data_IF_839428573041
#
_entry.id   IF_839428573041
#
_cell.length_a   1.000
_cell.length_b   1.000
_cell.length_c   1.000
_cell.angle_alpha   90.00
_cell.angle_beta   90.00
_cell.angle_gamma   90.00
#
_symmetry.space_group_name_H-M   'P 1'
#
loop_
_entity.id
_entity.type
_entity.pdbx_description
1 polymer ?
#
# COMPACT_ATOMS: atom_id res chain seq x y z
N UNK A 1 -1.57 31.32 9.59
CA UNK A 1 -1.04 29.90 10.77
C UNK A 1 -2.26 28.61 9.70
N UNK A 2 -1.22 27.42 9.84
CA UNK A 2 -2.36 26.49 9.11
C UNK A 2 -3.56 26.18 9.89
N UNK A 3 -3.86 26.67 11.04
CA UNK A 3 -5.18 26.53 11.78
C UNK A 3 -5.58 27.48 11.21
N UNK A 4 -5.77 28.52 10.40
CA UNK A 4 -6.53 29.15 10.03
C UNK A 4 -7.02 28.66 8.78
N UNK A 5 -6.34 27.86 7.61
CA UNK A 5 -6.62 26.58 7.12
C UNK A 5 -7.20 25.36 6.97
N UNK A 6 -8.42 24.87 7.93
CA UNK A 6 -8.33 23.89 8.65
C UNK A 6 -9.67 23.36 8.08
N UNK A 7 -10.20 24.31 7.22
CA UNK A 7 -11.44 23.88 6.04
C UNK A 7 -11.28 23.45 5.12
N UNK A 8 -10.10 24.47 4.08
CA UNK A 8 -9.91 24.09 2.89
C UNK A 8 -8.81 23.06 2.63
N UNK A 9 -8.57 22.55 4.02
CA UNK A 9 -7.24 21.65 4.19
C UNK A 9 -8.37 20.41 4.39
N UNK A 10 -9.24 20.23 4.94
CA UNK A 10 -9.72 19.13 5.30
C UNK A 10 -9.10 18.73 6.75
N UNK A 11 -9.21 19.78 7.62
CA UNK A 11 -7.93 19.28 8.69
C UNK A 11 -7.10 17.90 9.10
N UNK A 12 -6.55 18.33 7.73
CA UNK A 12 -5.53 16.78 7.58
C UNK A 12 -3.83 17.19 7.32
N UNK A 13 -3.09 16.42 7.80
CA UNK A 13 -1.74 16.87 7.64
C UNK A 13 -1.33 15.21 6.83
N UNK A 14 -0.59 15.51 5.55
CA UNK A 14 -0.35 14.19 5.19
C UNK A 14 1.40 13.65 5.57
N UNK A 15 1.46 12.42 6.13
CA UNK A 15 2.58 12.16 6.49
C UNK A 15 2.85 11.11 5.88
N UNK A 16 4.27 9.99 6.24
CA UNK A 16 4.92 8.80 5.49
C UNK A 16 4.78 7.91 6.32
N UNK A 17 5.46 7.21 6.30
CA UNK A 17 5.69 5.57 6.84
C UNK A 17 5.21 5.82 8.32
N UNK A 18 4.11 4.88 8.89
CA UNK A 18 2.79 4.68 10.35
C UNK A 18 5.07 4.57 10.94
N UNK A 19 5.57 5.53 12.01
CA UNK A 19 6.77 5.55 13.18
C UNK A 19 7.52 5.93 12.23
N UNK A 20 7.59 6.92 11.41
CA UNK A 20 8.93 7.26 11.67
C UNK A 20 8.70 8.82 11.91
N UNK A 21 9.91 9.59 12.39
CA UNK A 21 10.36 10.68 13.43
C UNK A 21 9.27 12.01 12.64
N UNK A 22 9.59 11.94 11.74
CA UNK A 22 8.37 13.00 11.10
C UNK A 22 7.19 13.31 11.88
N UNK A 23 6.64 12.07 11.55
CA UNK A 23 5.03 12.03 11.99
C UNK A 23 5.46 11.64 13.40
N UNK A 24 6.10 11.47 13.78
CA UNK A 24 6.12 11.25 15.23
C UNK A 24 5.93 12.94 15.88
N UNK A 25 7.04 13.93 15.37
CA UNK A 25 6.79 15.00 15.73
C UNK A 25 5.82 15.83 15.82
N UNK A 26 4.75 15.40 14.60
CA UNK A 26 3.24 16.08 13.89
C UNK A 26 2.10 15.49 15.15
N UNK A 27 2.73 14.57 15.20
CA UNK A 27 1.77 13.75 16.43
C UNK A 27 1.92 15.01 17.60
N UNK A 28 2.95 14.57 17.96
CA UNK A 28 3.29 15.31 19.54
C UNK A 28 2.59 16.50 18.77
N UNK A 29 2.58 17.60 17.83
CA UNK A 29 2.24 18.66 17.87
C UNK A 29 0.82 18.63 17.97
N UNK A 30 -0.09 17.65 17.60
CA UNK A 30 -1.39 17.60 17.33
C UNK A 30 -2.11 17.19 18.27
N UNK A 31 -1.54 16.22 19.39
CA UNK A 31 -1.76 15.69 20.69
C UNK A 31 -1.66 16.88 21.95
N UNK A 32 -0.57 17.60 22.15
CA UNK A 32 -0.35 18.93 22.64
C UNK A 32 -0.81 19.99 22.18
N UNK A 33 -1.78 20.10 21.48
CA UNK A 33 -1.97 21.06 20.62
C UNK A 33 -1.62 22.46 20.55
N UNK A 34 -0.20 22.12 20.28
CA UNK A 34 0.64 23.07 19.53
C UNK A 34 0.12 23.54 18.72
N UNK A 35 0.41 25.46 18.13
CA UNK A 35 -0.05 26.35 17.36
C UNK A 35 -1.61 25.93 16.80
N UNK A 36 -2.47 25.46 17.75
CA UNK A 36 -3.64 25.71 17.71
C UNK A 36 -4.27 24.16 17.24
N UNK A 37 -3.25 23.41 16.61
CA UNK A 37 -3.69 22.24 15.96
C UNK A 37 -4.65 21.07 16.28
N UNK A 38 -5.08 21.13 17.40
CA UNK A 38 -5.46 20.31 17.97
C UNK A 38 -7.36 19.56 16.97
N UNK A 39 -7.29 20.44 16.34
CA UNK A 39 -8.57 19.50 15.37
C UNK A 39 -8.46 19.27 14.05
N UNK A 40 -6.56 18.99 13.96
CA UNK A 40 -5.92 18.51 12.64
C UNK A 40 -5.90 16.79 13.05
N UNK A 41 -5.63 15.52 11.82
CA UNK A 41 -5.20 14.70 12.29
C UNK A 41 -4.29 14.17 10.96
N UNK A 42 -3.16 13.77 11.32
CA UNK A 42 -2.29 12.87 10.86
C UNK A 42 -2.71 12.15 9.54
N UNK A 43 -2.47 12.06 8.36
CA UNK A 43 -3.02 10.69 7.60
C UNK A 43 -1.64 10.06 7.17
N UNK A 44 -0.82 9.29 7.73
CA UNK A 44 0.04 8.24 7.89
C UNK A 44 -0.21 7.37 6.70
N UNK A 45 1.12 7.56 5.48
CA UNK A 45 0.66 6.66 4.38
C UNK A 45 2.46 6.02 3.90
N UNK A 46 2.55 5.54 3.25
CA UNK A 46 3.66 5.67 2.12
C UNK A 46 4.43 7.15 1.80
N UNK A 47 5.44 7.18 1.84
CA UNK A 47 6.23 8.25 1.15
C UNK A 47 5.59 8.28 -0.35
N UNK A 48 5.87 7.15 -1.52
CA UNK A 48 4.80 6.99 -2.40
C UNK A 48 3.20 7.65 -2.61
N UNK A 49 2.91 7.26 -1.42
CA UNK A 49 1.24 7.48 -0.94
C UNK A 49 1.16 9.05 -1.08
N UNK A 50 1.91 9.65 -0.41
CA UNK A 50 2.14 10.83 0.26
C UNK A 50 2.09 12.04 -0.80
N UNK A 51 3.28 11.44 -1.53
CA UNK A 51 3.40 12.36 -2.85
C UNK A 51 2.32 12.35 -4.03
N UNK A 52 1.58 11.06 -4.17
CA UNK A 52 0.51 11.26 -4.94
C UNK A 52 -0.76 11.51 -4.46
N UNK A 53 -0.98 12.09 -2.97
CA UNK A 53 -2.07 12.83 -3.02
C UNK A 53 -1.28 14.20 -3.04
N UNK A 54 -0.04 14.23 -2.81
CA UNK A 54 0.50 15.95 -3.06
C UNK A 54 0.17 16.55 -4.56
N UNK A 55 0.69 15.34 -5.80
CA UNK A 55 0.71 15.90 -7.17
C UNK A 55 -1.04 16.04 -7.49
N UNK A 56 -2.07 14.82 -6.42
CA UNK A 56 -3.32 15.26 -7.01
C UNK A 56 -4.16 16.50 -6.22
N UNK A 57 -3.30 16.88 -5.55
CA UNK A 57 -3.69 18.25 -4.52
C UNK A 57 -3.66 19.59 -5.55
N UNK A 58 -2.24 19.53 -5.88
CA UNK A 58 -1.65 20.38 -7.02
C UNK A 58 -2.35 20.19 -8.58
N UNK A 59 -2.65 18.97 -8.57
CA UNK A 59 -3.47 19.01 -10.23
C UNK A 59 -5.02 19.58 -10.34
N UNK A 60 -5.02 19.43 -8.62
CA UNK A 60 -7.03 19.72 -8.43
C UNK A 60 -6.96 21.28 -7.94
N UNK A 61 -5.65 22.19 -7.81
CA UNK A 61 -5.30 23.73 -7.32
C UNK A 61 -5.91 23.70 -6.13
N UNK A 62 -5.98 22.24 -4.91
CA UNK A 62 -6.27 22.41 -3.72
C UNK A 62 -5.25 22.39 -2.94
N UNK A 63 -4.79 23.30 -1.90
CA UNK A 63 -3.93 23.36 -0.65
C UNK A 63 -3.99 21.60 -0.08
N UNK A 64 -2.63 22.13 0.21
CA UNK A 64 -2.21 20.70 1.27
C UNK A 64 -0.68 20.88 1.57
N UNK A 65 -1.15 20.59 3.41
CA UNK A 65 0.42 20.43 3.94
C UNK A 65 0.36 19.06 4.14
N UNK A 66 1.81 18.79 4.15
CA UNK A 66 2.49 17.97 4.04
C UNK A 66 3.86 17.46 4.79
N UNK A 67 4.28 16.43 5.36
CA UNK A 67 6.17 16.31 5.48
C UNK A 67 6.81 15.98 4.45
N UNK A 68 7.43 17.12 4.42
CA UNK A 68 8.33 17.34 3.24
C UNK A 68 10.17 17.56 4.22
N UNK A 69 10.69 17.02 2.88
CA UNK A 69 12.46 17.10 3.29
C UNK A 69 13.69 17.99 2.29
N UNK A 70 14.34 17.67 2.61
CA UNK A 70 15.33 18.47 1.49
C UNK A 70 17.04 17.15 1.77
N UNK A 71 17.61 16.98 1.11
CA UNK A 71 17.27 16.98 -0.26
C UNK A 71 16.30 15.67 -0.67
N UNK A 72 15.51 16.14 -1.43
CA UNK A 72 14.25 15.03 -2.64
C UNK A 72 13.98 15.96 -3.78
N UNK A 73 13.53 14.91 -4.86
CA UNK A 73 12.91 15.55 -5.80
C UNK A 73 11.78 16.20 -5.92
N UNK A 74 11.00 16.02 -4.46
CA UNK A 74 9.53 16.51 -4.71
C UNK A 74 9.94 18.24 -4.82
N UNK A 75 11.32 18.78 -4.17
CA UNK A 75 11.75 20.12 -4.04
C UNK A 75 11.88 20.66 -5.69
N UNK A 76 12.33 20.20 -6.17
CA UNK A 76 11.71 20.18 -7.75
C UNK A 76 11.22 20.23 -8.68
N UNK A 77 10.14 19.15 -8.38
CA UNK A 77 9.15 18.51 -8.83
C UNK A 77 7.74 19.52 -8.76
N UNK A 78 7.74 19.82 -7.18
CA UNK A 78 6.60 20.86 -6.72
C UNK A 78 7.09 22.10 -6.33
N UNK A 79 6.27 23.15 -6.49
CA UNK A 79 6.62 24.15 -6.67
C UNK A 79 6.08 24.80 -4.31
N UNK A 80 7.17 24.31 -3.86
CA UNK A 80 6.68 24.22 -2.01
C UNK A 80 7.18 25.32 -0.95
N UNK A 81 6.78 25.64 -0.19
CA UNK A 81 7.06 26.37 0.96
C UNK A 81 6.82 25.79 2.12
N UNK A 82 8.57 25.81 2.64
CA UNK A 82 8.60 25.13 3.90
C UNK A 82 7.86 26.09 4.67
N UNK A 83 7.21 25.80 6.12
CA UNK A 83 6.18 26.53 6.95
C UNK A 83 7.78 27.17 8.10
N UNK A 84 7.59 28.32 8.39
CA UNK A 84 8.50 28.35 9.47
C UNK A 84 7.13 28.51 10.82
N UNK A 85 8.79 28.63 12.00
CA UNK A 85 7.72 28.43 13.45
C UNK A 85 7.58 27.56 14.20
N UNK A 86 8.46 26.01 13.31
CA UNK A 86 8.43 24.54 13.91
C UNK A 86 9.93 24.47 14.73
N UNK A 87 10.68 25.37 15.37
CA UNK A 87 11.91 25.08 15.49
C UNK A 87 12.16 24.51 16.76
N UNK A 88 10.74 25.06 17.78
CA UNK A 88 10.65 23.90 18.86
C UNK A 88 10.53 22.33 18.88
N UNK A 89 10.01 22.27 17.72
CA UNK A 89 9.29 20.98 17.50
C UNK A 89 10.72 20.16 16.70
N UNK A 90 11.06 20.74 15.28
CA UNK A 90 11.50 20.16 14.51
C UNK A 90 12.82 20.25 14.73
N UNK A 91 13.31 21.14 15.60
CA UNK A 91 14.68 21.75 15.66
C UNK A 91 15.23 23.28 14.52
N UNK A 92 16.07 23.94 15.03
CA UNK A 92 16.64 25.32 13.97
C UNK A 92 16.75 24.80 13.04
N UNK A 93 16.90 25.52 11.64
CA UNK A 93 16.61 25.36 10.36
C UNK A 93 15.68 24.21 9.44
N UNK A 94 14.37 24.36 10.00
CA UNK A 94 13.46 23.04 10.12
C UNK A 94 14.08 21.89 10.36
N UNK A 95 14.85 22.04 11.18
CA UNK A 95 15.33 20.26 11.91
C UNK A 95 16.56 19.70 10.70
N UNK A 96 17.32 20.98 10.43
CA UNK A 96 18.34 20.49 9.41
C UNK A 96 19.54 20.13 10.26
N UNK A 97 19.84 18.92 9.29
CA UNK A 97 21.03 18.15 10.32
C UNK A 97 22.02 18.31 9.41
N UNK A 98 23.52 18.37 10.14
CA UNK A 98 24.86 18.24 8.70
C UNK A 98 25.21 16.59 8.95
N UNK A 99 25.63 16.57 7.62
CA UNK A 99 26.44 15.10 7.23
C UNK A 99 27.26 15.47 6.69
N UNK A 100 28.18 14.49 7.74
CA UNK A 100 29.89 14.11 7.77
C UNK A 100 29.94 12.90 6.74
N UNK A 101 31.66 13.29 6.14
CA UNK A 101 32.07 12.32 5.61
C UNK A 101 32.71 11.32 6.74
N UNK A 102 32.90 10.30 7.11
CA UNK A 102 33.36 9.33 8.37
C UNK A 102 34.28 8.65 7.66
N UNK A 103 35.41 8.74 7.93
CA UNK A 103 36.55 7.47 7.71
C UNK A 103 37.35 7.03 9.08
N UNK A 104 38.22 5.91 9.16
CA UNK A 104 38.53 5.58 9.88
C UNK A 104 39.59 6.14 10.42
N UNK A 105 40.19 6.05 11.66
CA UNK A 105 40.82 6.73 12.59
C UNK A 105 42.14 6.76 11.74
N UNK A 106 43.07 7.61 11.73
CA UNK A 106 44.65 7.43 10.84
C UNK A 106 44.47 7.71 9.07
N UNK A 107 42.96 7.41 8.39
CA UNK A 107 43.28 6.89 7.15
C UNK A 107 43.69 8.82 6.30
N UNK A 108 43.42 9.67 6.98
CA UNK A 108 44.29 11.26 6.26
C UNK A 108 45.44 11.06 6.36
N UNK A 109 45.84 10.52 7.53
CA UNK A 109 47.54 10.76 7.16
C UNK A 109 47.99 9.38 6.25
N UNK A 110 47.24 8.69 5.84
CA UNK A 110 47.55 7.43 5.24
C UNK A 110 47.38 7.61 3.72
N UNK A 111 46.52 8.30 3.52
CA UNK A 111 45.90 8.77 2.41
C UNK A 111 45.30 10.09 2.08
N UNK A 112 46.83 11.10 2.42
CA UNK A 112 46.07 12.09 2.31
C UNK A 112 45.57 12.93 1.36
N UNK A 113 45.88 12.75 -0.08
CA UNK A 113 45.57 12.97 -1.39
C UNK A 113 43.72 12.37 -1.56
N UNK A 114 43.68 11.11 -1.18
CA UNK A 114 42.47 11.09 -1.15
C UNK A 114 41.36 11.54 -0.25
N UNK A 115 41.68 12.01 1.24
CA UNK A 115 41.37 13.07 2.19
C UNK A 115 41.26 14.04 1.63
N UNK A 116 42.06 14.65 0.58
CA UNK A 116 41.72 15.92 0.22
C UNK A 116 40.82 16.27 -0.68
N UNK A 117 40.79 15.41 -1.68
CA UNK A 117 38.90 15.01 -2.40
C UNK A 117 38.05 15.41 -1.50
N UNK A 118 38.01 14.01 -0.45
CA UNK A 118 36.77 14.10 0.54
C UNK A 118 36.30 15.04 1.31
N UNK A 119 37.39 15.78 1.57
CA UNK A 119 37.08 17.29 2.46
C UNK A 119 36.89 18.11 1.47
N UNK A 120 37.22 17.87 -0.04
CA UNK A 120 36.61 19.31 -0.79
C UNK A 120 34.82 18.82 -1.42
N UNK A 121 34.93 17.45 -0.93
CA UNK A 121 33.15 17.32 -1.24
C UNK A 121 32.33 17.59 -0.69
N UNK A 122 31.79 18.99 -1.53
CA UNK A 122 30.30 19.56 -1.23
C UNK A 122 29.51 19.47 -1.58
N UNK A 123 28.25 18.77 -1.49
CA UNK A 123 27.25 19.18 -2.23
C UNK A 123 26.28 20.22 -1.86
N UNK A 124 25.84 20.58 -2.63
CA UNK A 124 24.34 21.11 -2.39
C UNK A 124 22.89 20.66 -2.25
N UNK A 125 21.91 21.10 -1.40
CA UNK A 125 20.81 20.59 -1.51
C UNK A 125 20.30 20.45 -3.12
N UNK A 126 20.38 21.24 -3.51
CA UNK A 126 19.84 21.60 -5.05
C UNK A 126 20.16 20.59 -5.59
N UNK A 127 21.91 20.30 -5.92
CA UNK A 127 22.41 19.53 -6.41
C UNK A 127 22.39 18.37 -6.31
N UNK A 128 22.40 17.55 -5.27
CA UNK A 128 21.56 16.15 -4.37
C UNK A 128 20.29 15.93 -5.10
N UNK A 129 19.11 17.10 -4.50
CA UNK A 129 18.05 16.74 -5.68
C UNK A 129 17.93 16.74 -6.99
N UNK A 130 18.80 17.09 -7.81
CA UNK A 130 19.11 17.12 -8.88
C UNK A 130 19.24 15.66 -9.68
N UNK A 131 20.17 15.16 -8.46
CA UNK A 131 21.08 14.00 -9.16
C UNK A 131 20.04 12.73 -8.58
N UNK A 132 19.06 12.79 -7.91
CA UNK A 132 18.03 12.38 -6.84
C UNK A 132 17.24 12.14 -7.90
N UNK A 133 16.41 13.52 -8.65
CA UNK A 133 15.41 13.14 -9.86
C UNK A 133 16.61 12.37 -10.59
N UNK A 134 17.33 12.45 -11.40
CA UNK A 134 17.54 11.76 -12.16
C UNK A 134 17.37 9.87 -12.14
N UNK A 135 17.67 9.82 -10.94
CA UNK A 135 17.43 8.34 -10.60
C UNK A 135 16.05 8.08 -10.66
N UNK A 136 15.43 9.00 -9.30
CA UNK A 136 13.99 8.39 -9.12
C UNK A 136 12.88 8.54 -10.19
N UNK A 137 13.61 9.72 -10.66
CA UNK A 137 12.26 10.16 -11.57
C UNK A 137 12.47 10.16 -13.14
N UNK A 138 13.91 9.54 -13.73
CA UNK A 138 13.89 9.61 -14.90
C UNK A 138 14.57 8.63 -15.38
N UNK A 139 15.08 7.43 -13.95
CA UNK A 139 15.28 5.88 -13.82
C UNK A 139 16.63 5.74 -14.32
N UNK A 140 17.39 6.79 -14.71
CA UNK A 140 19.14 6.78 -14.95
C UNK A 140 19.55 5.48 -14.70
N UNK A 141 20.25 5.33 -14.98
CA UNK A 141 21.80 4.50 -14.71
C UNK A 141 22.54 5.57 -13.09
N UNK A 142 22.88 4.99 -12.56
CA UNK A 142 23.42 6.00 -11.37
C UNK A 142 25.12 6.66 -11.79
N UNK A 143 26.00 5.78 -12.83
CA UNK A 143 27.44 6.22 -13.27
C UNK A 143 26.89 6.87 -14.34
N UNK A 144 25.39 6.96 -15.29
CA UNK A 144 25.11 7.78 -16.09
C UNK A 144 24.77 9.37 -15.21
N UNK A 145 24.00 8.86 -14.56
CA UNK A 145 23.06 10.44 -13.77
C UNK A 145 25.12 11.32 -12.88
N UNK A 146 25.60 10.50 -12.78
CA UNK A 146 26.57 11.57 -11.94
C UNK A 146 27.58 11.85 -13.17
N UNK A 147 27.77 11.14 -14.32
CA UNK A 147 29.03 11.87 -15.41
C UNK A 147 28.05 12.97 -15.80
N UNK A 148 26.89 12.78 -16.15
CA UNK A 148 26.19 14.02 -16.79
C UNK A 148 26.13 15.19 -16.34
N UNK A 149 25.55 14.92 -14.75
CA UNK A 149 25.77 16.19 -13.91
C UNK A 149 27.19 16.62 -13.45
N UNK A 150 28.56 15.84 -13.82
CA UNK A 150 29.53 16.10 -13.51
C UNK A 150 29.66 17.17 -15.07
N UNK A 151 29.49 16.98 -15.64
CA UNK A 151 29.50 17.28 -17.25
C UNK A 151 28.47 18.79 -17.03
N UNK A 152 27.92 18.87 -16.30
CA UNK A 152 26.92 20.08 -16.50
C UNK A 152 27.42 21.00 -15.50
N UNK A 153 28.43 20.21 -14.14
CA UNK A 153 28.92 21.63 -13.41
C UNK A 153 30.20 21.50 -12.96
N UNK A 154 30.67 21.95 -13.96
CA UNK A 154 32.24 21.93 -14.44
C UNK A 154 33.25 22.31 -13.49
N UNK A 155 32.24 23.88 -12.84
CA UNK A 155 32.78 25.08 -11.51
C UNK A 155 32.99 23.77 -10.51
N UNK A 156 31.93 23.44 -9.78
CA UNK A 156 31.98 22.81 -8.56
C UNK A 156 33.01 21.62 -8.84
N UNK A 157 32.76 20.15 -10.23
CA UNK A 157 33.89 19.37 -10.00
C UNK A 157 35.36 19.71 -10.09
N UNK A 158 35.92 20.94 -10.57
CA UNK A 158 36.68 21.72 -10.61
C UNK A 158 37.17 22.56 -9.00
N UNK A 159 36.30 22.60 -8.34
CA UNK A 159 37.07 23.05 -6.54
C UNK A 159 36.86 21.41 -6.11
N UNK A 160 36.25 20.75 -6.50
CA UNK A 160 36.01 19.13 -5.80
C UNK A 160 37.52 18.50 -5.98
N UNK A 161 37.98 18.95 -6.91
CA UNK A 161 39.50 18.30 -7.63
C UNK A 161 40.61 19.40 -7.25
N UNK A 162 40.77 20.85 -6.51
CA UNK A 162 41.61 21.51 -6.31
C UNK A 162 42.82 20.61 -5.15
N UNK A 163 43.44 20.76 -5.48
CA UNK A 163 44.98 20.12 -5.39
C UNK A 163 44.95 18.72 -5.19
N UNK A 164 43.87 18.27 -5.74
CA UNK A 164 44.13 16.35 -5.99
C UNK A 164 44.89 15.99 -7.32
N UNK A 165 45.84 14.85 -7.19
CA UNK A 165 46.68 14.44 -7.74
C UNK A 165 46.26 13.34 -8.17
N UNK A 166 46.29 12.74 -9.34
CA UNK A 166 46.32 11.58 -9.67
C UNK A 166 48.03 10.76 -9.13
N UNK A 167 47.85 9.21 -9.66
CA UNK A 167 49.04 8.47 -9.20
C UNK A 167 50.19 9.01 -9.90
N UNK A 168 50.22 9.07 -11.24
CA UNK A 168 51.19 10.22 -12.18
C UNK A 168 51.98 11.48 -11.40
N UNK A 169 51.50 11.97 -10.01
CA UNK A 169 51.50 13.05 -9.63
C UNK A 169 51.26 14.63 -10.68
N UNK A 170 50.43 14.19 -11.44
CA UNK A 170 49.59 15.43 -12.33
C UNK A 170 48.25 16.02 -11.80
N UNK A 171 47.59 17.15 -11.52
CA UNK A 171 46.90 17.70 -11.15
C UNK A 171 44.83 16.52 -11.76
N UNK A 172 44.61 15.91 -10.82
CA UNK A 172 43.57 14.70 -10.90
C UNK A 172 42.31 15.59 -11.98
N UNK A 173 42.04 17.46 -12.04
CA UNK A 173 40.95 18.06 -12.95
C UNK A 173 41.36 17.69 -14.70
N UNK A 174 43.14 17.30 -14.65
CA UNK A 174 43.20 17.06 -16.34
C UNK A 174 43.06 15.26 -16.59
N UNK A 175 43.17 14.80 -15.75
CA UNK A 175 42.63 13.17 -16.09
C UNK A 175 41.38 12.71 -15.84
N UNK A 176 40.20 13.88 -15.21
CA UNK A 176 38.67 13.53 -15.45
C UNK A 176 38.69 14.09 -17.16
N UNK A 177 39.26 15.24 -17.41
CA UNK A 177 38.84 15.81 -18.87
C UNK A 177 39.14 14.84 -20.15
N UNK A 178 39.77 13.84 -19.50
CA UNK A 178 40.41 12.55 -20.41
C UNK A 178 39.82 11.26 -20.11
N UNK A 179 38.95 11.11 -19.24
CA UNK A 179 37.51 9.95 -18.34
C UNK A 179 36.84 9.76 -19.82
N UNK A 180 36.72 8.46 -20.37
CA UNK A 180 35.66 8.54 -21.12
C UNK A 180 34.94 7.92 -20.43
N UNK A 181 33.35 8.54 -20.49
CA UNK A 181 32.56 7.84 -20.14
C UNK A 181 32.53 6.13 -20.16
N UNK A 182 32.06 5.42 -19.00
CA UNK A 182 31.89 4.10 -19.25
C UNK A 182 31.13 3.75 -20.20
N UNK A 183 31.75 2.46 -20.66
CA UNK A 183 31.27 1.72 -22.37
C UNK A 183 30.22 1.72 -22.10
N UNK A 184 29.22 2.18 -23.06
CA UNK A 184 27.79 1.58 -22.79
C UNK A 184 27.61 0.40 -23.59
N UNK A 185 26.70 -0.63 -22.97
CA UNK A 185 26.53 -1.88 -23.94
C UNK A 185 26.51 -1.65 -25.39
N UNK A 186 27.30 -2.13 -25.95
CA UNK A 186 27.06 -2.04 -27.46
C UNK A 186 26.54 -3.50 -28.40
N UNK A 187 25.85 -2.93 -29.52
CA UNK A 187 25.29 -3.26 -30.21
C UNK A 187 23.61 -4.24 -30.00
N UNK A 188 22.98 -4.88 -30.15
CA UNK A 188 21.75 -5.37 -30.17
C UNK A 188 21.26 -4.79 -29.03
N UNK A 189 21.65 -5.13 -27.69
CA UNK A 189 21.40 -4.71 -26.55
C UNK A 189 20.81 -3.12 -26.15
N UNK A 190 21.78 -1.91 -26.51
CA UNK A 190 21.92 -1.03 -26.75
C UNK A 190 20.62 -0.28 -27.80
N UNK A 191 20.08 -1.58 -29.00
CA UNK A 191 19.56 -1.36 -29.83
C UNK A 191 17.81 -1.32 -28.59
N UNK A 192 18.11 -2.84 -28.57
CA UNK A 192 16.80 -2.70 -27.59
C UNK A 192 16.05 -1.65 -26.32
N UNK A 193 17.17 -1.52 -25.60
CA UNK A 193 17.22 -0.28 -24.36
C UNK A 193 16.70 0.87 -25.04
N UNK A 194 17.32 1.44 -26.08
CA UNK A 194 17.04 2.69 -26.65
C UNK A 194 15.64 2.55 -27.21
N UNK A 195 15.11 1.48 -27.84
CA UNK A 195 13.72 1.43 -28.64
C UNK A 195 12.65 0.60 -27.19
N UNK A 196 12.69 1.43 -26.16
CA UNK A 196 11.96 0.73 -24.80
C UNK A 196 10.62 1.06 -25.02
N UNK A 197 9.53 0.36 -25.15
CA UNK A 197 8.46 0.07 -25.46
C UNK A 197 7.86 1.07 -24.47
N UNK A 198 7.29 2.33 -24.79
CA UNK A 198 6.23 3.14 -23.74
C UNK A 198 5.30 2.68 -22.86
N UNK A 199 5.32 1.77 -21.95
CA UNK A 199 4.02 0.67 -21.68
C UNK A 199 3.66 1.95 -20.53
N UNK A 200 4.52 2.10 -19.44
CA UNK A 200 4.38 3.22 -18.27
C UNK A 200 3.95 4.28 -18.92
N UNK A 201 3.97 5.14 -20.03
CA UNK A 201 3.48 6.23 -20.83
C UNK A 201 1.91 5.95 -21.12
N UNK A 202 1.55 5.05 -21.94
CA UNK A 202 0.16 4.25 -22.30
C UNK A 202 -0.51 4.32 -21.16
N UNK A 203 -0.03 3.46 -19.75
CA UNK A 203 -0.65 3.47 -18.82
C UNK A 203 -0.91 4.64 -17.85
N UNK A 204 0.14 5.23 -18.07
CA UNK A 204 -0.17 6.93 -17.41
C UNK A 204 -1.32 7.46 -18.07
N UNK A 205 -0.78 7.55 -19.36
CA UNK A 205 -2.49 8.72 -20.42
C UNK A 205 -3.19 8.04 -19.67
N UNK A 206 -3.74 6.72 -20.31
CA UNK A 206 -5.30 6.08 -20.01
C UNK A 206 -5.70 6.24 -18.59
N UNK A 207 -4.34 6.58 -17.54
CA UNK A 207 -5.15 6.41 -15.81
C UNK A 207 -5.72 8.24 -15.91
N UNK A 208 -5.03 8.78 -16.70
CA UNK A 208 -5.35 10.49 -16.65
C UNK A 208 -6.02 10.45 -17.37
N UNK A 209 -6.88 9.78 -18.29
CA UNK A 209 -7.68 9.82 -19.43
C UNK A 209 -9.22 9.56 -18.16
N UNK A 210 -8.75 8.39 -17.93
CA UNK A 210 -10.17 7.92 -17.20
C UNK A 210 -10.31 8.74 -15.54
N UNK A 211 -9.42 9.26 -15.15
CA UNK A 211 -9.33 10.08 -13.94
C UNK A 211 -9.62 11.39 -14.30
N UNK A 212 -9.95 12.35 -15.46
CA UNK A 212 -10.85 13.27 -16.01
C UNK A 212 -12.33 13.21 -16.73
N UNK A 213 -12.34 12.03 -17.07
CA UNK A 213 -13.64 11.89 -17.54
C UNK A 213 -14.97 11.18 -16.38
N UNK A 214 -13.70 10.26 -15.53
CA UNK A 214 -14.87 9.79 -14.51
C UNK A 214 -14.70 9.86 -13.33
N UNK A 215 -14.56 11.11 -12.94
CA UNK A 215 -14.17 11.87 -11.64
C UNK A 215 -15.53 11.85 -11.00
N UNK A 216 -16.82 11.66 -11.24
CA UNK A 216 -18.18 11.69 -10.97
C UNK A 216 -18.44 10.35 -10.59
N UNK A 217 -17.75 9.33 -11.07
CA UNK A 217 -17.87 8.11 -11.19
C UNK A 217 -17.24 7.43 -9.89
N UNK A 218 -15.95 8.16 -10.05
CA UNK A 218 -14.86 7.44 -8.98
C UNK A 218 -15.51 8.18 -7.81
N UNK A 219 -15.73 9.20 -7.48
CA UNK A 219 -16.48 10.20 -6.52
C UNK A 219 -17.66 9.34 -5.93
N UNK A 220 -18.66 8.67 -6.87
CA UNK A 220 -19.83 7.95 -5.55
C UNK A 220 -19.29 6.78 -5.42
N UNK A 221 -18.07 5.97 -5.82
CA UNK A 221 -17.31 4.95 -5.48
C UNK A 221 -16.93 5.59 -4.29
N UNK A 222 -16.36 6.26 -4.31
CA UNK A 222 -15.54 6.73 -2.84
C UNK A 222 -16.61 6.95 -1.93
N UNK A 223 -17.73 7.36 -2.06
CA UNK A 223 -18.37 8.30 -1.05
C UNK A 223 -19.49 6.67 -0.65
N UNK A 224 -19.59 6.31 -1.61
CA UNK A 224 -20.85 4.84 -1.31
C UNK A 224 -19.65 3.57 -0.68
N UNK A 225 -18.36 3.33 -0.78
CA UNK A 225 -17.56 2.47 -0.15
C UNK A 225 -17.15 3.19 1.33
N UNK A 226 -16.66 4.60 1.62
CA UNK A 226 -16.43 5.31 2.47
C UNK A 226 -17.54 5.12 3.60
N UNK A 227 -18.69 5.19 3.41
CA UNK A 227 -19.75 5.16 3.96
C UNK A 227 -20.41 4.13 4.71
N UNK A 228 -19.89 2.67 3.52
CA UNK A 228 -19.75 1.82 4.27
C UNK A 228 -19.48 1.25 4.95
N UNK A 229 -17.73 1.06 4.77
CA UNK A 229 -17.10 1.00 5.85
C UNK A 229 -16.74 1.82 7.26
N UNK A 230 -17.40 2.93 7.07
CA UNK A 230 -17.78 3.24 8.31
C UNK A 230 -18.69 3.52 9.04
N UNK A 231 -19.91 3.09 8.41
CA UNK A 231 -20.76 2.75 9.03
C UNK A 231 -20.53 0.94 9.54
N UNK A 232 -19.91 0.14 9.09
CA UNK A 232 -19.68 -1.30 10.01
C UNK A 232 -18.91 -0.79 10.66
N UNK A 233 -17.73 -0.09 10.51
CA UNK A 233 -17.00 0.33 11.92
C UNK A 233 -17.52 0.74 12.71
N UNK A 234 -19.09 2.33 12.87
CA UNK A 234 -19.51 3.00 13.87
C UNK A 234 -20.37 1.34 14.48
N UNK A 235 -21.13 0.81 13.60
CA UNK A 235 -21.84 -0.26 14.32
C UNK A 235 -21.18 -1.31 15.23
N UNK A 236 -19.91 -1.69 15.02
CA UNK A 236 -19.08 -2.42 16.00
C UNK A 236 -18.19 -1.98 16.61
N UNK A 237 -18.05 -0.42 16.56
CA UNK A 237 -17.95 0.96 17.69
C UNK A 237 -18.82 0.96 18.83
N UNK A 238 -20.09 1.23 18.39
CA UNK A 238 -21.18 1.07 19.30
C UNK A 238 -21.72 -0.78 20.43
N UNK A 239 -21.02 -1.06 20.52
CA UNK A 239 -21.11 -2.28 20.73
C UNK A 239 -20.01 -2.26 21.72
N UNK A 240 -20.17 -2.14 23.40
CA UNK A 240 -19.14 -2.66 24.24
C UNK A 240 -17.71 -4.00 23.67
N UNK A 241 -16.68 -3.70 23.93
CA UNK A 241 -15.77 -4.76 23.49
C UNK A 241 -16.19 -6.17 23.92
N UNK A 242 -16.40 -6.10 25.82
CA UNK A 242 -16.70 -7.74 26.03
C UNK A 242 -18.15 -8.10 25.47
N UNK A 243 -18.88 -7.07 25.03
CA UNK A 243 -20.37 -7.48 24.08
C UNK A 243 -20.09 -8.03 23.41
N UNK A 244 -18.94 -7.64 22.39
CA UNK A 244 -18.43 -7.94 20.79
C UNK A 244 -18.43 -9.81 20.98
N UNK A 245 -17.36 -9.61 22.14
CA UNK A 245 -16.86 -10.77 22.64
C UNK A 245 -17.34 -12.13 22.63
N UNK A 246 -18.34 -11.38 23.59
CA UNK A 246 -19.51 -12.75 24.10
C UNK A 246 -20.89 -13.16 22.49
N UNK A 247 -20.95 -12.24 21.88
CA UNK A 247 -21.42 -12.23 20.45
C UNK A 247 -20.80 -13.64 19.86
N UNK A 248 -19.25 -12.92 19.73
CA UNK A 248 -18.79 -13.43 18.70
C UNK A 248 -18.14 -15.35 18.72
N UNK A 249 -18.04 -15.27 20.31
CA UNK A 249 -18.29 -16.75 21.04
C UNK A 249 -20.10 -17.43 20.97
N UNK A 250 -20.94 -16.84 21.20
CA UNK A 250 -22.05 -17.44 20.57
C UNK A 250 -22.05 -17.50 19.40
N UNK A 251 -21.80 -16.67 18.65
CA UNK A 251 -22.00 -17.19 16.98
C UNK A 251 -21.17 -18.01 16.44
N UNK A 252 -20.02 -18.48 17.16
CA UNK A 252 -19.06 -19.27 16.98
C UNK A 252 -19.70 -20.78 17.74
N UNK A 253 -20.27 -20.69 18.78
CA UNK A 253 -20.66 -21.70 19.39
C UNK A 253 -22.39 -22.61 18.55
N UNK A 254 -22.95 -21.54 17.88
CA UNK A 254 -24.00 -21.69 17.29
C UNK A 254 -23.74 -22.17 15.57
N UNK A 255 -22.65 -21.35 15.56
CA UNK A 255 -22.87 -22.53 14.07
C UNK A 255 -21.89 -23.42 13.70
N UNK A 256 -20.90 -23.57 14.60
CA UNK A 256 -20.00 -24.60 14.63
C UNK A 256 -20.63 -26.00 15.98
N UNK A 257 -21.25 -25.70 16.96
CA UNK A 257 -21.81 -26.39 17.92
C UNK A 257 -20.29 -26.76 18.67
N UNK A 258 -19.52 -26.29 18.67
CA UNK A 258 -18.37 -26.52 19.21
C UNK A 258 -18.01 -25.70 20.41
N UNK A 259 -17.83 -26.24 22.05
CA UNK A 259 -17.51 -25.29 22.82
C UNK A 259 -15.79 -25.01 22.97
N UNK A 260 -15.02 -25.96 22.34
CA UNK A 260 -13.16 -25.69 22.49
C UNK A 260 -13.20 -24.66 21.53
N UNK A 261 -14.47 -24.44 20.28
CA UNK A 261 -13.93 -23.18 19.18
C UNK A 261 -14.84 -22.09 19.63
N UNK A 262 -15.57 -22.14 20.27
CA UNK A 262 -16.52 -20.85 21.17
C UNK A 262 -15.41 -20.56 22.47
N UNK A 263 -14.62 -20.97 23.07
CA UNK A 263 -13.99 -20.95 23.98
C UNK A 263 -12.40 -20.23 23.03
N UNK A 264 -11.97 -20.58 22.35
CA UNK A 264 -11.19 -20.08 21.63
C UNK A 264 -10.98 -18.88 20.65
N UNK A 265 -12.03 -18.57 20.13
CA UNK A 265 -12.85 -17.20 20.16
C UNK A 265 -12.67 -16.35 20.96
N UNK A 266 -13.11 -16.77 22.03
CA UNK A 266 -12.73 -15.62 23.36
C UNK A 266 -11.83 -15.50 23.65
N UNK A 267 -10.95 -16.55 23.68
CA UNK A 267 -9.97 -16.30 24.35
C UNK A 267 -8.80 -15.29 23.15
N UNK A 268 -9.17 -15.43 22.38
CA UNK A 268 -8.30 -14.85 20.97
C UNK A 268 -8.95 -13.59 21.01
N UNK A 269 -10.27 -13.37 21.28
CA UNK A 269 -10.33 -11.55 21.11
C UNK A 269 -10.48 -11.17 22.37
N UNK A 270 -10.16 -11.66 23.36
CA UNK A 270 -9.55 -11.21 24.67
C UNK A 270 -8.18 -10.97 24.76
N UNK A 271 -7.36 -11.72 24.11
CA UNK A 271 -5.67 -11.40 24.28
C UNK A 271 -5.66 -10.40 23.12
N UNK A 272 -6.44 -10.02 22.42
CA UNK A 272 -6.25 -8.70 21.24
C UNK A 272 -6.67 -7.77 21.97
N UNK A 273 -7.79 -7.43 23.03
CA UNK A 273 -8.04 -6.57 24.21
C UNK A 273 -7.35 -6.35 24.98
N UNK A 274 -6.30 -7.53 25.56
CA UNK A 274 -5.28 -7.35 26.23
C UNK A 274 -4.00 -6.33 25.76
N UNK A 275 -3.77 -6.62 24.59
CA UNK A 275 -2.39 -6.33 23.54
C UNK A 275 -2.95 -4.96 23.32
N UNK A 276 -4.11 -4.17 23.54
CA UNK A 276 -4.80 -2.58 23.29
C UNK A 276 -4.74 -2.72 22.04
N UNK A 277 -4.62 -3.66 21.14
CA UNK A 277 -5.24 -3.54 19.41
C UNK A 277 -6.64 -3.61 19.23
N UNK A 278 -7.80 -3.32 20.59
CA UNK A 278 -9.09 -3.78 19.60
C UNK A 278 -9.86 -2.48 18.74
N UNK A 279 -9.10 -1.61 18.68
CA UNK A 279 -9.92 -0.79 18.13
C UNK A 279 -9.20 -0.93 16.54
N UNK A 280 -7.85 -1.24 16.27
CA UNK A 280 -7.10 -1.11 15.10
C UNK A 280 -8.05 -2.51 14.48
N UNK A 281 -8.16 -3.85 15.32
CA UNK A 281 -9.10 -5.15 15.18
C UNK A 281 -10.83 -4.71 14.83
N UNK A 282 -10.99 -3.45 14.90
CA UNK A 282 -12.72 -3.63 14.32
C UNK A 282 -12.47 -2.66 13.30
N UNK A 283 -11.47 -2.15 13.00
CA UNK A 283 -10.84 -1.16 11.74
C UNK A 283 -11.06 -2.62 10.69
N UNK A 284 -9.80 -3.27 10.65
CA UNK A 284 -9.29 -4.30 10.04
C UNK A 284 -10.47 -5.20 9.51
N UNK A 285 -11.50 -5.63 10.82
CA UNK A 285 -12.42 -6.60 10.55
C UNK A 285 -13.60 -6.00 9.73
N UNK A 286 -14.21 -4.07 9.72
CA UNK A 286 -14.82 -3.76 8.71
C UNK A 286 -13.89 -3.59 7.39
N UNK A 287 -13.38 -3.87 6.81
CA UNK A 287 -12.22 -3.78 6.03
C UNK A 287 -13.04 -5.23 5.44
N UNK A 288 -12.16 -6.17 5.90
CA UNK A 288 -12.30 -7.14 5.58
C UNK A 288 -13.62 -7.58 5.21
N UNK A 289 -14.77 -7.37 5.71
CA UNK A 289 -15.90 -8.18 5.91
C UNK A 289 -16.16 -7.37 5.07
N UNK A 290 -16.36 -6.13 4.62
CA UNK A 290 -16.79 -5.12 3.12
C UNK A 290 -15.74 -5.64 1.70
N UNK A 291 -14.89 -5.77 2.46
CA UNK A 291 -14.16 -6.67 0.55
C UNK A 291 -14.76 -7.79 0.39
N UNK A 292 -15.20 -8.58 1.23
CA UNK A 292 -15.57 -9.96 1.03
C UNK A 292 -16.79 -10.15 0.58
N UNK A 293 -17.43 -9.24 1.69
CA UNK A 293 -19.29 -9.12 1.00
C UNK A 293 -19.15 -8.80 -0.50
N UNK A 294 -18.08 -7.29 -1.14
CA UNK A 294 -18.29 -6.73 -2.18
C UNK A 294 -17.51 -7.95 -3.64
N UNK A 295 -16.33 -8.74 -3.19
CA UNK A 295 -15.70 -9.93 -3.82
C UNK A 295 -16.89 -10.86 -3.78
N UNK A 296 -17.61 -11.29 -2.99
CA UNK A 296 -18.71 -12.19 -3.08
C UNK A 296 -19.86 -12.08 -4.07
N UNK A 297 -20.62 -11.06 -3.70
CA UNK A 297 -21.08 -10.33 -4.96
C UNK A 297 -21.06 -10.13 -6.09
N UNK A 298 -19.96 -10.00 -6.33
CA UNK A 298 -19.22 -9.90 -8.02
C UNK A 298 -18.85 -11.27 -8.01
N UNK A 299 -18.29 -12.00 -7.34
CA UNK A 299 -17.52 -13.04 -8.02
C UNK A 299 -18.76 -14.59 -7.93
N UNK A 300 -19.37 -14.67 -6.86
CA UNK A 300 -20.51 -15.79 -7.20
C UNK A 300 -21.04 -15.46 -8.58
N UNK A 301 -21.55 -14.67 -8.95
CA UNK A 301 -22.41 -14.63 -9.86
C UNK A 301 -21.75 -14.96 -11.31
N UNK A 302 -20.27 -14.28 -11.03
CA UNK A 302 -19.47 -13.97 -12.07
C UNK A 302 -19.22 -15.76 -12.34
N UNK A 303 -18.48 -16.00 -11.78
CA UNK A 303 -18.37 -17.47 -11.67
C UNK A 303 -19.11 -18.78 -11.74
N UNK A 304 -20.40 -18.35 -11.58
CA UNK A 304 -21.94 -18.68 -11.88
C UNK A 304 -21.98 -19.10 -13.81
N UNK A 305 -22.25 -17.42 -13.76
CA UNK A 305 -21.72 -17.60 -14.98
C UNK A 305 -21.01 -17.87 -16.19
N UNK A 306 -19.74 -18.21 -15.11
CA UNK A 306 -18.56 -18.60 -16.27
C UNK A 306 -18.69 -20.39 -16.58
N UNK A 307 -19.01 -20.73 -15.41
CA UNK A 307 -19.47 -22.09 -15.03
C UNK A 307 -20.79 -22.52 -16.38
N UNK A 308 -21.95 -21.61 -17.35
CA UNK A 308 -22.23 -21.80 -18.13
C UNK A 308 -21.94 -21.33 -19.22
N UNK A 309 -20.69 -20.99 -19.15
CA UNK A 309 -20.01 -20.48 -20.44
C UNK A 309 -18.84 -20.94 -20.94
N UNK A 310 -18.36 -21.29 -21.24
CA UNK A 310 -17.19 -21.87 -21.00
C UNK A 310 -16.24 -20.60 -22.10
N UNK A 311 -16.57 -20.29 -22.88
CA UNK A 311 -15.97 -19.26 -23.76
C UNK A 311 -15.88 -18.01 -23.11
N UNK A 312 -16.32 -17.68 -21.86
CA UNK A 312 -16.53 -16.14 -20.99
C UNK A 312 -15.57 -16.82 -19.66
N UNK A 313 -15.18 -18.33 -19.20
CA UNK A 313 -14.14 -18.46 -18.83
C UNK A 313 -12.77 -18.40 -19.18
N UNK A 314 -12.39 -18.80 -20.76
CA UNK A 314 -11.95 -18.58 -21.14
C UNK A 314 -11.09 -17.08 -21.55
N UNK A 315 -12.08 -16.27 -21.30
CA UNK A 315 -11.52 -15.01 -21.70
C UNK A 315 -10.99 -14.63 -19.89
N UNK A 316 -12.15 -14.78 -18.90
CA UNK A 316 -11.75 -14.37 -17.42
C UNK A 316 -10.34 -14.67 -17.27
N UNK A 317 -10.10 -15.75 -17.56
CA UNK A 317 -8.81 -16.51 -17.09
C UNK A 317 -7.36 -15.87 -17.04
N UNK A 318 -7.22 -15.33 -17.93
CA UNK A 318 -6.13 -14.41 -17.88
C UNK A 318 -6.01 -13.46 -17.09
N UNK A 319 -7.05 -12.86 -16.97
CA UNK A 319 -7.64 -11.51 -16.30
C UNK A 319 -7.35 -12.09 -14.79
N UNK A 320 -7.99 -13.05 -14.64
CA UNK A 320 -7.84 -13.63 -13.32
C UNK A 320 -6.39 -13.80 -12.33
N UNK A 321 -5.15 -14.17 -13.44
CA UNK A 321 -4.58 -14.80 -13.35
C UNK A 321 -3.54 -13.51 -13.26
N UNK A 322 -3.76 -12.60 -14.45
CA UNK A 322 -3.02 -10.99 -13.74
C UNK A 322 -3.23 -10.88 -12.40
N UNK A 323 -5.09 -10.66 -11.67
CA UNK A 323 -4.91 -10.20 -10.93
C UNK A 323 -4.25 -10.51 -9.62
N UNK A 324 -3.74 -11.78 -9.80
CA UNK A 324 -3.42 -12.52 -8.45
C UNK A 324 -1.59 -13.08 -9.29
N UNK A 325 -0.72 -12.60 -10.14
CA UNK A 325 0.37 -12.47 -10.13
C UNK A 325 0.67 -11.26 -10.24
N UNK A 326 0.33 -10.07 -10.63
CA UNK A 326 0.93 -9.04 -10.46
C UNK A 326 1.34 -8.37 -9.06
N UNK A 327 2.32 -8.17 -8.40
CA UNK A 327 3.21 -7.22 -7.50
C UNK A 327 1.94 -6.17 -7.27
N UNK A 328 1.34 -6.65 -5.62
CA UNK A 328 -0.15 -6.06 -5.03
C UNK A 328 -0.11 -4.55 -5.15
N UNK A 329 1.33 -3.82 -5.10
CA UNK A 329 1.95 -2.71 -5.10
C UNK A 329 1.57 -2.01 -6.54
N UNK A 330 1.17 -2.63 -7.68
CA UNK A 330 1.38 -2.31 -9.00
C UNK A 330 -0.52 -1.66 -9.27
N UNK A 331 -1.32 -2.03 -8.53
CA UNK A 331 -2.85 -1.55 -8.55
C UNK A 331 -2.64 -1.16 -7.57
N UNK A 332 -2.72 -1.09 -6.60
CA UNK A 332 -2.64 0.00 -5.76
C UNK A 332 -2.32 1.55 -5.89
N UNK A 333 -0.91 1.43 -6.85
CA UNK A 333 -0.60 2.90 -7.37
C UNK A 333 -1.94 3.63 -8.55
N UNK A 334 -2.81 2.91 -9.57
CA UNK A 334 -3.90 3.68 -10.17
C UNK A 334 -5.09 3.97 -9.03
N UNK A 335 -5.25 2.79 -8.36
CA UNK A 335 -6.35 3.32 -6.90
C UNK A 335 -6.21 4.05 -5.94
N UNK A 336 -4.81 4.57 -5.68
CA UNK A 336 -4.45 5.74 -5.19
C UNK A 336 -4.61 7.20 -6.10
N UNK A 337 -4.06 6.70 -7.44
CA UNK A 337 -4.33 8.44 -8.37
C UNK A 337 -5.81 8.16 -8.53
N UNK A 338 -6.61 7.49 -8.32
CA UNK A 338 -7.95 7.27 -8.81
C UNK A 338 -8.82 7.75 -7.64
N UNK A 339 -8.44 7.28 -6.08
CA UNK A 339 -9.25 7.52 -5.16
C UNK A 339 -8.70 8.12 -4.17
N UNK A 340 -7.55 8.89 -4.14
CA UNK A 340 -6.90 9.53 -3.02
C UNK A 340 -6.52 8.63 -1.93
N UNK A 341 -5.58 8.99 -0.87
CA UNK A 341 -5.29 8.39 0.21
C UNK A 341 -6.05 7.94 1.61
N UNK A 342 -6.69 6.60 1.61
CA UNK A 342 -7.49 6.53 3.10
C UNK A 342 -8.14 4.84 2.43
N UNK A 343 -9.06 4.57 3.65
CA UNK A 343 -9.68 3.24 3.18
C UNK A 343 -10.35 2.52 1.85
N UNK A 344 -10.58 3.66 0.85
CA UNK A 344 -10.84 3.46 -0.16
C UNK A 344 -10.22 2.68 -1.39
N UNK A 345 -8.85 3.05 -1.62
CA UNK A 345 -8.00 2.85 -2.50
C UNK A 345 -7.66 1.16 -1.81
N UNK A 346 -7.24 1.10 -0.60
CA UNK A 346 -7.08 0.03 0.49
C UNK A 346 -7.91 -0.99 0.14
N UNK A 347 -9.42 -0.91 0.20
CA UNK A 347 -10.23 -1.77 -0.01
C UNK A 347 -10.42 -1.91 -1.11
N UNK A 348 -10.04 -1.13 -2.52
CA UNK A 348 -10.58 -1.20 -3.92
C UNK A 348 -9.29 -2.19 -4.46
N UNK A 349 -8.32 -1.66 -3.98
CA UNK A 349 -6.96 -3.01 -4.05
C UNK A 349 -7.12 -4.42 -3.15
N UNK A 350 -7.83 -4.60 -2.09
CA UNK A 350 -8.24 -5.78 -1.73
C UNK A 350 -8.87 -6.78 -2.24
N UNK A 351 -10.46 -6.01 -2.76
CA UNK A 351 -11.23 -6.60 -3.56
C UNK A 351 -10.85 -7.00 -4.80
N UNK A 352 -9.98 -6.68 -5.69
CA UNK A 352 -9.23 -6.56 -7.12
C UNK A 352 -7.84 -7.92 -6.29
N UNK A 353 -7.54 -8.02 -5.16
CA UNK A 353 -6.54 -9.21 -5.20
C UNK A 353 -7.06 -10.88 -4.61
N UNK A 354 -8.73 -10.15 -4.12
CA UNK A 354 -9.19 -11.61 -3.29
C UNK A 354 -10.48 -12.19 -4.00
N UNK A 355 -10.78 -11.28 -5.48
CA UNK A 355 -12.05 -11.56 -6.28
C UNK A 355 -11.82 -12.32 -6.73
N UNK A 356 -11.02 -13.36 -7.37
CA UNK A 356 -10.07 -14.38 -8.50
C UNK A 356 -10.55 -15.32 -7.50
N UNK A 357 -10.47 -15.49 -6.22
CA UNK A 357 -10.94 -17.20 -5.09
C UNK A 357 -11.98 -17.21 -5.38
N UNK A 358 -13.49 -16.26 -5.20
CA UNK A 358 -14.92 -16.38 -5.16
C UNK A 358 -15.17 -17.29 -6.71
N UNK A 359 -14.74 -16.15 -7.73
CA UNK A 359 -15.10 -16.33 -8.96
C UNK A 359 -14.35 -17.89 -9.13
N UNK A 360 -13.53 -18.38 -8.93
CA UNK A 360 -12.40 -19.40 -9.73
C UNK A 360 -13.54 -20.77 -9.25
N UNK A 361 -13.29 -20.78 -7.96
CA UNK A 361 -14.45 -21.83 -7.13
C UNK A 361 -15.42 -22.06 -7.03
N UNK A 362 -16.56 -20.88 -7.38
CA UNK A 362 -17.78 -20.73 -7.49
C UNK A 362 -17.93 -21.57 -9.06
N UNK A 363 -17.40 -21.54 -9.85
CA UNK A 363 -17.34 -22.02 -11.41
C UNK A 363 -16.60 -23.08 -11.51
N UNK A 364 -15.65 -23.77 -10.52
CA UNK A 364 -15.63 -25.15 -9.97
C UNK A 364 -16.82 -26.19 -9.30
N UNK A 365 -17.05 -25.32 -8.38
CA UNK A 365 -18.31 -25.46 -7.38
C UNK A 365 -19.65 -26.58 -8.58
N UNK A 366 -20.04 -24.97 -9.30
CA UNK A 366 -21.12 -25.42 -10.12
C UNK A 366 -20.42 -26.34 -11.36
N UNK A 367 -19.44 -26.73 -11.91
CA UNK A 367 -19.38 -27.17 -13.17
C UNK A 367 -19.09 -28.74 -12.70
N UNK A 368 -18.54 -28.86 -11.21
CA UNK A 368 -18.56 -30.46 -10.63
C UNK A 368 -20.01 -30.88 -10.26
N UNK A 369 -20.87 -30.16 -10.09
CA UNK A 369 -22.06 -30.73 -10.02
C UNK A 369 -22.23 -32.08 -11.03
N UNK A 370 -22.46 -33.45 -10.27
CA UNK A 370 -22.68 -34.46 -11.17
C UNK A 370 -23.84 -34.35 -12.05
N UNK A 371 -23.54 -34.50 -13.75
CA UNK A 371 -24.37 -34.59 -14.54
C UNK A 371 -25.83 -34.99 -14.33
N UNK A 372 -25.38 -36.63 -13.67
CA UNK A 372 -27.06 -37.48 -13.19
C UNK A 372 -27.84 -37.10 -12.64
N UNK A 373 -27.92 -35.76 -11.51
CA UNK A 373 -28.24 -34.41 -11.16
C UNK A 373 -29.21 -33.81 -11.70
N UNK A 374 -27.73 -33.34 -12.61
CA UNK A 374 -28.99 -32.18 -13.73
C UNK A 374 -29.64 -32.76 -14.47
N UNK A 375 -29.78 -34.02 -15.23
CA UNK A 375 -30.33 -34.85 -16.01
C UNK A 375 -31.48 -34.91 -15.07
N UNK A 376 -31.58 -35.64 -13.87
CA UNK A 376 -32.46 -35.72 -13.23
C UNK A 376 -33.42 -34.98 -13.23
N UNK A 377 -32.91 -33.65 -12.89
CA UNK A 377 -34.01 -32.38 -12.63
C UNK A 377 -34.26 -31.89 -13.98
N UNK A 378 -34.09 -31.66 -15.06
CA UNK A 378 -34.54 -31.42 -16.57
C UNK A 378 -35.51 -32.69 -16.54
N UNK A 379 -34.93 -33.78 -17.01
CA UNK A 379 -36.33 -34.79 -16.59
C UNK A 379 -37.55 -34.64 -15.86
N UNK A 380 -37.37 -34.10 -14.90
CA UNK A 380 -38.57 -33.81 -14.04
C UNK A 380 -39.26 -32.30 -14.12
N UNK A 381 -38.53 -31.69 -15.39
CA UNK A 381 -39.34 -30.33 -15.92
C UNK A 381 -38.79 -29.03 -15.19
N UNK A 382 -37.26 -29.02 -14.72
CA UNK A 382 -36.90 -27.82 -13.82
C UNK A 382 -36.61 -26.76 -15.19
N UNK A 383 -37.15 -25.82 -14.50
CA UNK A 383 -36.44 -24.73 -15.71
C UNK A 383 -34.57 -24.40 -15.35
N UNK A 384 -34.28 -23.57 -15.55
CA UNK A 384 -33.14 -23.24 -16.34
C UNK A 384 -32.59 -22.83 -14.68
N UNK A 385 -33.58 -21.73 -14.16
CA UNK A 385 -33.48 -21.20 -12.58
C UNK A 385 -34.06 -22.37 -11.54
N UNK A 386 -34.30 -22.64 -11.44
CA UNK A 386 -34.81 -23.82 -11.07
C UNK A 386 -33.85 -24.97 -11.15
N UNK A 387 -33.15 -25.29 -11.87
CA UNK A 387 -32.16 -26.10 -11.87
C UNK A 387 -30.49 -25.31 -11.05
N UNK A 388 -30.27 -24.07 -11.59
CA UNK A 388 -29.33 -23.33 -10.57
C UNK A 388 -29.73 -23.22 -9.53
N UNK A 389 -30.82 -22.97 -8.60
CA UNK A 389 -31.21 -22.52 -7.20
C UNK A 389 -31.65 -24.30 -6.40
N UNK A 390 -32.02 -25.10 -7.08
CA UNK A 390 -32.43 -26.39 -6.48
C UNK A 390 -31.13 -27.65 -6.79
N UNK A 391 -30.70 -27.14 -7.51
CA UNK A 391 -29.39 -28.29 -7.69
C UNK A 391 -28.19 -28.02 -7.91
N UNK A 392 -27.96 -27.10 -9.09
CA UNK A 392 -26.19 -26.51 -8.97
C UNK A 392 -25.76 -25.71 -7.52
N UNK A 393 -26.35 -24.93 -7.28
CA UNK A 393 -26.04 -23.78 -6.10
C UNK A 393 -25.96 -24.95 -4.82
N UNK A 394 -26.81 -25.56 -4.26
CA UNK A 394 -26.76 -26.71 -3.11
C UNK A 394 -25.69 -27.80 -3.13
N UNK A 395 -25.47 -27.87 -4.49
CA UNK A 395 -24.21 -29.07 -5.00
C UNK A 395 -23.01 -28.43 -4.88
N UNK A 396 -22.87 -27.40 -5.30
CA UNK A 396 -21.62 -26.81 -4.86
C UNK A 396 -21.18 -25.49 -3.67
N UNK A 397 -22.29 -25.59 -2.91
CA UNK A 397 -22.29 -24.82 -2.02
C UNK A 397 -20.82 -24.43 -1.26
N UNK A 398 -20.10 -25.89 -0.55
CA UNK A 398 -19.25 -26.48 0.20
C UNK A 398 -17.63 -25.99 -0.76
N UNK A 399 -17.86 -25.99 -2.30
CA UNK A 399 -16.97 -24.84 -3.00
C UNK A 399 -17.30 -23.69 -2.77
N UNK A 400 -18.21 -23.37 -2.73
CA UNK A 400 -18.23 -21.67 -2.93
C UNK A 400 -17.87 -20.75 -1.62
N UNK A 401 -18.22 -21.83 -0.51
CA UNK A 401 -18.06 -21.12 1.12
C UNK A 401 -16.18 -21.32 0.58
N UNK A 402 -15.96 -22.16 0.70
CA UNK A 402 -14.35 -22.55 0.37
C UNK A 402 -13.90 -21.29 -0.06
N UNK A 403 -14.43 -20.86 -1.42
CA UNK A 403 -14.17 -19.59 -1.89
C UNK A 403 -14.51 -17.74 -1.19
N UNK A 404 -15.37 -18.17 -0.69
CA UNK A 404 -15.61 -17.12 0.68
C UNK A 404 -13.98 -17.38 1.50
N UNK A 405 -13.96 -17.79 2.10
CA UNK A 405 -13.23 -18.56 3.18
C UNK A 405 -12.08 -18.54 2.75
N UNK A 406 -11.37 -18.49 1.38
CA UNK A 406 -10.41 -18.23 0.39
C UNK A 406 -10.24 -16.42 0.59
N UNK A 407 -11.13 -15.83 -0.21
CA UNK A 407 -11.51 -14.52 0.02
C UNK A 407 -11.04 -13.65 1.17
N UNK A 408 -11.62 -14.37 2.36
CA UNK A 408 -11.25 -13.69 3.98
C UNK A 408 -9.94 -13.69 4.09
N UNK A 409 -9.15 -14.62 4.06
CA UNK A 409 -7.89 -15.03 4.39
C UNK A 409 -7.08 -14.42 2.94
N UNK A 410 -7.16 -13.46 1.95
CA UNK A 410 -6.43 -12.91 1.11
C UNK A 410 -7.14 -11.32 1.09
N UNK A 411 -8.26 -11.16 1.81
CA UNK A 411 -8.25 -9.87 2.11
C UNK A 411 -7.56 -9.75 3.70
N UNK A 412 -7.47 -10.82 4.69
CA UNK A 412 -6.35 -10.11 5.79
C UNK A 412 -4.80 -10.51 5.29
N UNK A 413 -4.62 -10.70 4.63
CA UNK A 413 -3.14 -10.92 3.59
C UNK A 413 -2.60 -9.40 3.33
N UNK A 414 -4.01 -8.48 2.60
CA UNK A 414 -4.02 -7.10 2.01
C UNK A 414 -3.62 -6.24 3.11
N UNK A 415 -4.24 -6.03 4.88
CA UNK A 415 -4.40 -5.56 5.82
C UNK A 415 -2.93 -4.97 5.86
N UNK A 416 -1.86 -5.40 5.82
CA UNK A 416 -0.55 -4.62 5.53
C UNK A 416 -0.25 -3.50 4.70
N UNK A 417 -0.82 -3.92 3.45
CA UNK A 417 -0.56 -3.11 2.47
C UNK A 417 -1.76 -2.05 2.00
N UNK A 418 -2.36 -2.06 2.71
CA UNK A 418 -3.78 -1.21 2.69
C UNK A 418 -3.40 -0.03 3.90
N UNK A 419 -2.73 -0.37 4.74
CA UNK A 419 -2.17 0.56 5.79
C UNK A 419 -0.80 1.96 5.00
N UNK A 420 -0.11 1.14 4.36
CA UNK A 420 0.43 1.84 3.17
C UNK A 420 0.25 3.06 2.14
N UNK A 421 -1.20 2.68 2.05
CA UNK A 421 -2.25 4.05 1.06
C UNK A 421 -2.82 4.83 2.62
N UNK A 422 -2.81 4.52 3.76
CA UNK A 422 -3.19 5.46 4.51
C UNK A 422 -5.15 4.58 5.18
N UNK A 423 -5.46 3.32 4.95
CA UNK A 423 -6.65 2.62 5.75
C UNK A 423 -6.09 2.28 7.25
N UNK A 424 -6.82 2.57 8.15
CA UNK A 424 -6.45 2.26 8.95
C UNK A 424 -6.63 0.68 9.66
N UNK A 425 -6.39 0.31 10.75
CA UNK A 425 -6.26 -1.55 11.32
C UNK A 425 -5.12 -1.55 11.44
N UNK A 426 -5.17 -3.06 11.78
CA UNK A 426 -4.21 -4.18 12.16
C UNK A 426 -2.59 -3.49 11.92
N UNK A 427 -2.54 -3.18 10.32
CA UNK A 427 -1.59 -3.44 9.37
C UNK A 427 -0.79 -2.08 9.87
N UNK A 428 -1.66 -0.79 10.34
CA UNK A 428 -0.64 0.14 10.58
C UNK A 428 0.53 0.12 11.90
N UNK A 429 0.32 -1.03 13.11
CA UNK A 429 1.05 -1.24 13.84
C UNK A 429 2.25 -1.84 13.31
N UNK A 430 1.97 -3.09 12.65
CA UNK A 430 2.59 -3.72 11.65
C UNK A 430 3.86 -2.73 10.97
N UNK A 431 3.57 -2.02 10.16
CA UNK A 431 3.98 -1.04 9.22
C UNK A 431 5.04 -0.24 10.80
N UNK A 432 4.32 0.40 11.74
CA UNK A 432 5.08 1.15 11.99
C UNK A 432 6.25 0.65 13.35
N UNK A 433 5.82 -1.10 13.50
CA UNK A 433 7.37 -1.93 14.16
C UNK A 433 7.81 -2.00 12.84
N UNK A 434 7.96 -2.43 11.81
CA UNK A 434 8.84 -2.44 10.87
C UNK A 434 9.68 -0.88 10.55
N UNK A 435 9.44 -0.08 10.58
CA UNK A 435 10.13 1.30 10.24
C UNK A 435 11.26 1.81 11.33
N UNK A 436 10.26 1.30 12.59
CA UNK A 436 11.43 1.74 14.15
C UNK A 436 11.94 0.71 14.46
N UNK A 437 12.27 -0.72 13.37
CA UNK A 437 12.90 -1.97 14.26
C UNK A 437 12.45 -2.49 15.39
N UNK A 438 11.13 -2.48 15.69
CA UNK A 438 10.55 -3.12 16.94
C UNK A 438 10.11 -4.41 17.23
N UNK A 439 10.84 -5.52 17.19
CA UNK A 439 10.42 -6.67 16.97
C UNK A 439 9.29 -6.90 17.81
N UNK A 440 8.99 -6.91 18.96
CA UNK A 440 7.75 -7.14 19.98
C UNK A 440 6.20 -6.50 19.59
N UNK A 441 6.44 -5.30 18.96
CA UNK A 441 5.07 -4.63 18.81
C UNK A 441 5.25 -5.28 17.15
N UNK A 442 5.82 -5.63 16.26
CA UNK A 442 5.41 -6.56 15.16
C UNK A 442 5.29 -8.05 15.29
N UNK A 443 5.43 -8.49 16.38
CA UNK A 443 4.87 -9.82 16.64
C UNK A 443 3.61 -9.65 17.32
N UNK A 444 3.31 -8.86 18.14
CA UNK A 444 1.69 -8.73 18.55
C UNK A 444 0.72 -8.43 17.79
N UNK A 445 1.19 -7.11 16.82
CA UNK A 445 0.21 -6.79 16.20
C UNK A 445 0.08 -7.92 14.95
N UNK A 446 1.91 -8.33 14.31
CA UNK A 446 1.44 -9.48 13.55
C UNK A 446 0.57 -11.08 13.66
N UNK A 447 0.59 -11.19 15.54
CA UNK A 447 0.00 -12.12 16.22
C UNK A 447 -1.62 -11.89 16.26
N UNK A 448 -1.61 -10.66 16.64
CA UNK A 448 -3.42 -10.12 15.85
C UNK A 448 -3.99 -10.54 15.22
N UNK A 449 -3.28 -10.12 14.03
CA UNK A 449 -3.60 -10.80 12.69
C UNK A 449 -3.85 -11.63 12.48
N UNK A 450 -3.14 -13.08 12.96
CA UNK A 450 -3.38 -14.25 12.58
C UNK A 450 -4.38 -14.72 13.69
N UNK A 451 -4.56 -14.43 14.79
CA UNK A 451 -5.83 -14.58 15.22
C UNK A 451 -7.09 -14.65 15.17
N UNK A 452 -6.93 -13.33 14.69
CA UNK A 452 -8.45 -12.74 13.86
C UNK A 452 -8.39 -13.80 12.49
N UNK A 453 -7.61 -13.85 11.73
CA UNK A 453 -7.79 -14.73 10.35
C UNK A 453 -7.96 -16.18 10.99
N UNK A 454 -7.89 -17.03 12.05
CA UNK A 454 -8.57 -18.40 12.45
C UNK A 454 -9.48 -17.90 13.10
N UNK A 455 -9.66 -16.49 13.73
CA UNK A 455 -11.41 -16.81 14.24
C UNK A 455 -12.23 -16.82 12.95
N UNK A 456 -11.80 -16.27 11.95
CA UNK A 456 -12.72 -16.15 10.74
C UNK A 456 -12.72 -17.42 10.04
N UNK A 457 -11.90 -17.72 9.83
CA UNK A 457 -11.43 -19.16 8.73
C UNK A 457 -12.24 -20.12 9.87
N UNK A 458 -12.10 -20.54 11.39
CA UNK A 458 -13.18 -21.56 11.57
C UNK A 458 -14.40 -21.15 11.94
N UNK A 459 -14.60 -20.29 12.06
CA UNK A 459 -16.29 -19.77 12.28
C UNK A 459 -16.92 -19.59 10.81
N UNK A 460 -16.08 -19.58 9.38
CA UNK A 460 -16.99 -19.15 8.11
C UNK A 460 -17.09 -20.51 7.44
N UNK A 461 -16.02 -21.99 7.81
CA UNK A 461 -16.03 -23.10 7.38
C UNK A 461 -17.29 -23.72 7.54
N UNK A 462 -17.76 -24.62 6.33
CA UNK A 462 -19.06 -25.58 6.21
C UNK A 462 -18.49 -26.94 7.55
N UNK A 463 -19.78 -27.27 7.78
CA UNK A 463 -20.01 -28.33 9.02
C UNK A 463 -19.23 -29.01 8.24
N UNK A 464 -18.67 -30.28 8.39
CA UNK A 464 -18.25 -31.23 7.69
C UNK A 464 -19.11 -31.94 8.04
N UNK A 465 -20.28 -32.56 7.49
CA UNK A 465 -21.44 -33.30 7.43
C UNK A 465 -20.20 -34.84 7.37
N UNK A 466 -20.16 -35.38 8.95
CA UNK A 466 -19.10 -36.47 8.78
C UNK A 466 -20.07 -37.72 8.27
N UNK A 467 -18.93 -38.17 7.14
CA UNK A 467 -19.03 -39.51 6.88
C UNK A 467 -19.33 -40.50 7.90
N UNK A 468 -20.62 -40.78 8.11
CA UNK A 468 -21.34 -41.76 8.59
C UNK A 468 -20.62 -42.99 8.16
N UNK A 469 -19.16 -43.73 9.18
CA UNK A 469 -18.89 -45.08 8.75
C UNK A 469 -19.81 -46.06 8.65
#
# INVERSE_FOLDING_TARGET
DIKDFAAPLNGSIYGIEPGNDGNRLVLKMLNEDLFGLKGFKLVESSEQGMLAQVERAFHDHQPVVFLAWEPHPMNIRFDLKYLSGGDEVFGPNFGGATIYTVTRRGYAQQCPNVSRLLSNLKFSLRGESEMMAALLDRHEAPDIAAAEWLKANPTTTQAWLQGVMTMDGKPAASALAKATPPPRPGGFEQWVVSHKIPVGDWMAVTIDFVKTHGTFIFSGISIAIRSTVDGVTLLLHAVPAPALIVIAMLLAWVLRRSLPLAAFVALSLLFILNQGYWQATLETLSLVLVATFVSTLIGVPVGIAAAHRPRLFAALHPVLDLMQTLPTFVYLIPTLVLFGLGVVPGLISTVIFALPAPIRLTHLGISSVPKPLLEAGQAFGATPMQLLFKVELPGAAATIIAGITQCIMLSLSMVVIAALVGAGGLGVPVVRALNSVQVGMGFEAGFAIVLLAIVLDRVSRPKQRGASK
#
